data_IF_177111215497
#
_entry.id   IF_177111215497
#
_cell.length_a   1.000
_cell.length_b   1.000
_cell.length_c   1.000
_cell.angle_alpha   90.00
_cell.angle_beta   90.00
_cell.angle_gamma   90.00
#
_symmetry.space_group_name_H-M   'P 1'
#
loop_
_entity.id
_entity.type
_entity.pdbx_description
1 polymer ?
#
# COMPACT_ATOMS: atom_id res chain seq x y z
N UNK A 1 66.94 -40.47 -40.22
CA UNK A 1 67.57 -41.32 -39.04
C UNK A 1 66.10 -41.96 -38.63
N UNK A 2 65.76 -43.03 -38.47
CA UNK A 2 66.05 -44.35 -37.90
C UNK A 2 65.54 -44.71 -36.68
N UNK A 3 64.87 -45.06 -36.14
CA UNK A 3 64.26 -46.35 -36.35
C UNK A 3 62.89 -46.37 -34.53
N UNK A 4 62.01 -47.01 -34.75
CA UNK A 4 61.50 -48.61 -35.02
C UNK A 4 60.94 -48.24 -33.12
N UNK A 5 59.47 -48.30 -33.15
CA UNK A 5 58.54 -49.82 -33.29
C UNK A 5 58.99 -50.90 -31.84
N UNK A 6 57.99 -50.75 -31.23
CA UNK A 6 57.31 -52.38 -30.64
C UNK A 6 56.12 -52.16 -29.71
N UNK A 7 54.57 -52.52 -29.53
CA UNK A 7 54.20 -53.90 -29.48
C UNK A 7 53.82 -54.37 -28.37
N UNK A 8 52.56 -54.47 -27.94
CA UNK A 8 51.92 -55.85 -27.13
C UNK A 8 51.80 -54.88 -25.22
N UNK A 9 51.17 -55.10 -25.05
CA UNK A 9 49.67 -55.93 -25.45
C UNK A 9 48.72 -55.68 -24.00
N UNK A 10 47.45 -55.96 -24.37
CA UNK A 10 46.46 -56.61 -23.44
C UNK A 10 46.24 -56.23 -22.25
N UNK A 11 45.21 -56.06 -21.80
CA UNK A 11 44.23 -55.96 -21.13
C UNK A 11 43.04 -55.09 -20.64
N UNK A 12 41.63 -55.97 -21.53
CA UNK A 12 40.50 -55.63 -21.20
C UNK A 12 40.09 -55.54 -19.77
N UNK A 13 39.69 -54.52 -19.17
CA UNK A 13 39.33 -54.36 -17.43
C UNK A 13 38.00 -53.04 -18.04
N UNK A 14 37.23 -54.24 -17.96
CA UNK A 14 35.61 -53.64 -18.03
C UNK A 14 35.09 -52.94 -16.53
N UNK A 15 35.43 -51.36 -16.08
CA UNK A 15 34.62 -51.14 -15.61
C UNK A 15 33.66 -50.52 -15.53
N UNK A 16 32.97 -51.26 -15.22
CA UNK A 16 31.23 -50.68 -15.28
C UNK A 16 31.52 -49.35 -14.22
N UNK A 17 31.42 -48.47 -14.51
CA UNK A 17 31.45 -46.81 -13.47
C UNK A 17 29.89 -46.91 -13.89
N UNK A 18 29.02 -47.05 -12.75
CA UNK A 18 27.87 -46.54 -11.88
C UNK A 18 27.97 -44.72 -12.01
N UNK A 19 27.48 -44.41 -13.43
CA UNK A 19 27.33 -42.60 -12.85
C UNK A 19 25.57 -42.50 -12.24
N UNK A 20 26.29 -42.67 -10.61
CA UNK A 20 25.08 -41.86 -9.80
C UNK A 20 25.24 -40.67 -10.30
N UNK A 21 24.31 -40.40 -11.11
CA UNK A 21 23.71 -38.74 -11.27
C UNK A 21 23.10 -38.68 -10.29
N UNK A 22 23.47 -37.68 -9.20
CA UNK A 22 22.62 -37.14 -8.39
C UNK A 22 22.50 -35.80 -8.95
N UNK A 23 20.83 -35.82 -9.27
CA UNK A 23 20.34 -35.06 -9.83
C UNK A 23 20.25 -33.80 -8.59
N UNK A 24 21.20 -32.61 -8.84
CA UNK A 24 20.85 -31.35 -8.31
C UNK A 24 19.62 -30.76 -9.21
N UNK A 25 18.66 -30.88 -8.81
CA UNK A 25 17.41 -30.01 -8.99
C UNK A 25 17.72 -28.73 -8.31
N UNK A 26 18.41 -28.01 -9.40
CA UNK A 26 18.17 -26.19 -9.65
C UNK A 26 16.75 -26.56 -9.46
N UNK A 27 15.87 -26.26 -7.95
CA UNK A 27 15.06 -25.15 -8.28
C UNK A 27 15.20 -23.67 -8.81
N UNK A 28 14.99 -23.74 -10.17
CA UNK A 28 14.91 -22.07 -10.10
C UNK A 28 13.96 -22.11 -9.33
N UNK A 29 14.49 -20.55 -8.64
CA UNK A 29 13.39 -19.52 -8.37
C UNK A 29 11.43 -19.19 -9.11
N UNK A 30 11.17 -19.98 -8.83
CA UNK A 30 9.66 -19.96 -9.51
C UNK A 30 9.58 -17.75 -9.07
N UNK A 31 9.59 -17.56 -10.03
CA UNK A 31 9.34 -16.03 -10.60
C UNK A 31 7.76 -16.18 -9.80
N UNK A 32 7.52 -15.13 -8.54
CA UNK A 32 6.40 -15.50 -7.78
C UNK A 32 5.79 -13.96 -8.93
N UNK A 33 4.65 -15.17 -9.94
CA UNK A 33 3.81 -13.65 -10.84
C UNK A 33 3.72 -12.09 -10.25
N UNK A 34 3.98 -11.41 -9.92
CA UNK A 34 3.26 -10.04 -9.57
C UNK A 34 1.76 -10.07 -9.45
N UNK A 35 1.06 -10.57 -8.40
CA UNK A 35 -0.21 -10.19 -8.16
C UNK A 35 -0.89 -8.88 -8.90
N UNK A 36 -1.47 -9.41 -9.48
CA UNK A 36 -2.40 -8.34 -10.20
C UNK A 36 -3.31 -7.65 -9.50
N UNK A 37 -3.00 -5.99 -9.12
CA UNK A 37 -3.40 -4.78 -8.46
C UNK A 37 -4.79 -5.29 -8.20
N UNK A 38 -5.36 -5.65 -6.93
CA UNK A 38 -7.19 -5.70 -6.90
C UNK A 38 -7.43 -4.44 -6.21
N UNK A 39 -7.97 -3.95 -7.15
CA UNK A 39 -8.27 -2.45 -6.54
C UNK A 39 -9.62 -2.52 -5.40
N UNK A 40 -10.44 -2.27 -4.72
CA UNK A 40 -10.84 -2.00 -4.01
C UNK A 40 -12.10 -1.75 -4.62
N UNK A 41 -12.98 -2.83 -4.99
CA UNK A 41 -14.19 -2.92 -5.46
C UNK A 41 -15.41 -1.29 -4.70
N UNK A 42 -15.18 -1.61 -3.61
CA UNK A 42 -15.66 -0.09 -2.73
C UNK A 42 -15.02 -0.27 -1.44
N UNK A 43 -13.86 1.21 -1.66
CA UNK A 43 -13.04 0.90 -0.87
C UNK A 43 -13.81 2.09 0.79
N UNK A 44 -15.70 2.74 0.45
CA UNK A 44 -16.03 2.94 1.31
C UNK A 44 -16.27 1.98 2.81
N UNK A 45 -16.32 0.98 2.02
CA UNK A 45 -16.99 -0.11 2.84
C UNK A 45 -15.38 -0.71 4.13
N UNK A 46 -14.03 -0.18 3.33
CA UNK A 46 -12.79 -0.78 4.11
C UNK A 46 -12.74 0.88 5.53
N UNK A 47 -13.75 1.31 5.24
CA UNK A 47 -13.49 2.28 6.39
C UNK A 47 -14.35 2.07 7.56
N UNK A 48 -13.89 1.81 8.95
CA UNK A 48 -14.72 1.63 10.01
C UNK A 48 -15.78 1.95 10.07
N UNK A 49 -17.38 1.16 10.33
CA UNK A 49 -18.47 1.40 10.51
C UNK A 49 -19.18 2.58 11.13
N UNK A 50 -18.23 2.95 12.41
CA UNK A 50 -18.57 4.05 13.21
C UNK A 50 -18.46 5.03 12.97
N UNK A 51 -17.29 5.49 12.30
CA UNK A 51 -16.92 6.63 11.44
C UNK A 51 -17.30 6.80 10.26
N UNK A 52 -18.65 5.85 9.28
CA UNK A 52 -19.04 6.17 8.13
C UNK A 52 -20.88 6.00 9.00
N UNK A 53 -21.12 6.20 10.03
CA UNK A 53 -22.22 6.10 10.54
C UNK A 53 -23.27 7.46 10.07
N UNK A 54 -24.54 7.70 9.36
CA UNK A 54 -25.11 8.61 9.35
C UNK A 54 -24.65 9.16 7.79
N UNK A 55 -23.30 8.87 7.51
CA UNK A 55 -23.01 9.91 6.47
C UNK A 55 -23.16 9.26 4.74
N UNK A 56 -23.44 10.16 4.48
CA UNK A 56 -23.48 9.01 2.51
C UNK A 56 -22.58 9.33 2.23
N UNK A 57 -22.21 8.30 1.60
CA UNK A 57 -21.12 7.57 1.03
C UNK A 57 -21.00 7.11 -0.37
N UNK A 58 -20.14 7.49 -1.35
CA UNK A 58 -19.97 7.67 -2.99
C UNK A 58 -18.32 6.98 -3.08
N UNK A 59 -18.14 5.63 -3.70
CA UNK A 59 -17.15 5.30 -4.00
C UNK A 59 -16.74 5.24 -5.45
N UNK A 60 -15.76 5.44 -5.92
CA UNK A 60 -14.98 5.66 -7.10
C UNK A 60 -13.70 4.34 -7.24
N UNK A 61 -13.54 3.91 -8.40
CA UNK A 61 -12.13 3.59 -8.53
C UNK A 61 -11.71 3.17 -10.16
N UNK A 62 -10.36 3.52 -10.28
CA UNK A 62 -10.00 3.27 -11.86
C UNK A 62 -8.81 2.11 -11.65
N UNK A 63 -8.80 1.30 -12.72
CA UNK A 63 -7.88 0.30 -13.15
C UNK A 63 -6.85 0.98 -14.28
N UNK A 64 -7.04 1.79 -14.65
CA UNK A 64 -5.98 2.34 -15.63
C UNK A 64 -4.74 3.29 -15.11
N UNK A 65 -3.95 2.88 -15.60
CA UNK A 65 -2.24 3.21 -15.31
C UNK A 65 -1.94 2.81 -13.86
N UNK A 66 -2.10 3.74 -12.91
CA UNK A 66 -1.48 3.35 -11.15
C UNK A 66 -3.43 2.94 -10.85
N UNK A 67 -3.38 1.63 -10.39
CA UNK A 67 -4.73 1.17 -9.92
C UNK A 67 -5.38 2.59 -8.71
N UNK A 68 -6.57 2.94 -8.28
CA UNK A 68 -6.77 3.89 -7.79
C UNK A 68 -8.43 3.82 -7.16
N UNK A 69 -8.60 4.32 -6.08
CA UNK A 69 -9.60 3.94 -5.24
C UNK A 69 -9.78 5.10 -4.55
N UNK A 70 -11.15 5.77 -4.31
CA UNK A 70 -11.44 6.92 -3.35
C UNK A 70 -13.47 6.50 -2.95
N UNK A 71 -13.19 7.12 -2.02
CA UNK A 71 -14.09 6.84 -0.74
C UNK A 71 -14.35 8.42 -0.42
N UNK A 72 -15.84 8.87 -1.02
CA UNK A 72 -16.13 10.37 -0.46
C UNK A 72 -16.88 10.17 0.60
N UNK A 73 -17.36 11.28 2.04
CA UNK A 73 -18.23 10.67 2.87
C UNK A 73 -18.22 11.79 3.16
N UNK A 74 -19.86 12.39 3.23
CA UNK A 74 -20.45 13.50 3.88
C UNK A 74 -21.85 13.69 4.91
N UNK A 75 -22.49 14.47 5.31
CA UNK A 75 -23.41 14.17 6.16
C UNK A 75 -24.19 14.95 5.43
N UNK A 76 -25.97 14.87 5.29
CA UNK A 76 -26.72 15.04 4.60
C UNK A 76 -26.74 17.08 4.68
N UNK A 77 -27.23 17.30 3.52
CA UNK A 77 -27.38 18.70 3.78
C UNK A 77 -28.13 19.81 4.90
N UNK A 78 -29.13 18.99 5.06
CA UNK A 78 -29.95 18.98 6.21
C UNK A 78 -29.59 19.23 7.55
N UNK A 79 -27.95 18.36 8.02
CA UNK A 79 -27.09 18.29 9.22
C UNK A 79 -26.92 19.32 9.85
N UNK A 80 -26.90 19.74 11.35
CA UNK A 80 -26.39 20.72 11.74
C UNK A 80 -24.63 20.78 11.68
N UNK A 81 -24.14 19.50 11.61
CA UNK A 81 -22.76 19.38 12.31
C UNK A 81 -22.77 18.66 10.51
N UNK A 82 -21.48 19.30 9.96
CA UNK A 82 -20.96 19.47 8.94
C UNK A 82 -19.87 18.25 8.52
N UNK A 83 -19.68 16.93 8.17
CA UNK A 83 -18.36 15.93 8.02
C UNK A 83 -18.56 15.80 6.77
N UNK A 84 -17.24 16.34 6.33
CA UNK A 84 -16.54 16.06 4.84
C UNK A 84 -15.24 15.22 5.56
N UNK A 85 -15.64 13.88 4.50
CA UNK A 85 -13.91 12.91 4.62
C UNK A 85 -14.00 12.77 2.97
N UNK A 86 -12.23 12.20 2.37
CA UNK A 86 -12.09 11.61 1.79
C UNK A 86 -11.23 10.72 2.06
N UNK A 87 -11.26 9.60 1.19
CA UNK A 87 -10.02 8.74 1.38
C UNK A 87 -9.71 8.32 -0.18
N UNK A 88 -8.14 8.25 -0.10
CA UNK A 88 -8.02 7.65 -1.63
C UNK A 88 -7.03 6.68 -1.38
N UNK A 89 -7.06 5.88 -1.83
CA UNK A 89 -6.14 4.64 -2.42
C UNK A 89 -5.39 4.26 -3.77
N UNK A 90 -4.23 4.61 -3.71
CA UNK A 90 -3.35 4.36 -5.06
C UNK A 90 -1.90 2.79 -4.77
N UNK A 91 -2.42 2.08 -5.78
CA UNK A 91 -0.99 1.18 -5.66
C UNK A 91 -0.05 1.62 -6.71
N UNK A 92 1.02 1.87 -6.54
CA UNK A 92 2.16 2.45 -7.42
C UNK A 92 2.58 0.88 -8.33
N UNK A 93 3.07 1.39 -9.28
CA UNK A 93 3.41 0.37 -10.42
C UNK A 93 5.25 0.54 -10.18
N UNK A 94 5.87 -0.35 -10.04
CA UNK A 94 7.18 -0.55 -10.42
C UNK A 94 8.05 1.19 -10.82
N UNK A 95 7.23 1.75 -11.24
CA UNK A 95 8.00 3.00 -12.03
C UNK A 95 8.32 3.98 -10.87
N UNK A 96 7.86 4.26 -10.31
CA UNK A 96 7.66 5.18 -9.15
C UNK A 96 8.17 4.68 -8.23
N UNK A 97 8.72 5.55 -7.35
CA UNK A 97 9.43 5.64 -5.73
C UNK A 97 8.13 5.81 -5.15
N UNK A 98 7.82 4.44 -3.98
CA UNK A 98 6.75 4.89 -2.82
C UNK A 98 6.98 5.73 -2.24
N UNK A 99 8.02 6.05 -1.69
CA UNK A 99 8.65 6.87 -1.01
C UNK A 99 9.06 8.22 -1.30
N UNK A 100 8.86 8.70 -2.74
CA UNK A 100 8.61 9.91 -3.71
C UNK A 100 7.52 9.84 -3.26
N UNK A 101 6.20 9.11 -3.59
CA UNK A 101 4.82 9.40 -3.42
C UNK A 101 4.19 10.29 -2.28
N UNK A 102 5.10 9.24 -1.08
CA UNK A 102 4.36 9.05 0.13
C UNK A 102 4.91 10.88 -0.04
N UNK A 103 6.05 11.21 0.13
CA UNK A 103 6.88 12.11 0.33
C UNK A 103 6.01 13.42 -0.26
N UNK A 104 6.03 13.64 -1.62
CA UNK A 104 5.19 14.37 -2.46
C UNK A 104 3.45 14.38 -1.45
N UNK A 105 2.78 13.42 -0.96
CA UNK A 105 1.75 13.72 -0.40
C UNK A 105 1.62 14.53 1.16
N UNK A 106 2.97 13.91 1.85
CA UNK A 106 3.10 14.82 2.79
C UNK A 106 3.38 16.43 2.64
N UNK A 107 4.49 16.51 1.23
CA UNK A 107 4.55 17.95 1.05
C UNK A 107 2.96 19.25 0.84
N UNK A 108 1.95 17.98 0.34
CA UNK A 108 0.73 18.63 -0.40
C UNK A 108 0.14 18.85 1.06
N UNK A 109 0.32 18.56 2.41
CA UNK A 109 -0.12 19.08 3.85
C UNK A 109 -0.07 20.37 3.63
N UNK A 110 -0.68 21.29 3.09
CA UNK A 110 -0.57 22.81 3.43
C UNK A 110 -0.33 23.27 4.50
N UNK A 111 1.06 23.86 5.38
CA UNK A 111 1.67 24.20 6.41
C UNK A 111 1.10 25.16 6.68
N UNK A 112 0.73 26.35 6.00
CA UNK A 112 -0.51 27.28 6.26
C UNK A 112 -1.72 27.18 6.45
N UNK A 113 -2.37 25.94 6.33
CA UNK A 113 -3.60 25.39 7.19
C UNK A 113 -3.43 24.14 8.06
N UNK A 114 -2.47 23.57 8.02
CA UNK A 114 -2.05 22.43 9.08
C UNK A 114 -1.04 22.59 9.70
N UNK A 115 -0.92 21.99 11.22
CA UNK A 115 0.27 21.71 12.10
C UNK A 115 0.76 20.19 11.60
N UNK A 116 1.83 20.46 11.36
CA UNK A 116 2.43 19.08 11.12
C UNK A 116 2.70 18.42 12.47
N UNK A 117 2.32 17.06 12.69
CA UNK A 117 2.65 16.19 13.59
C UNK A 117 3.70 15.46 13.23
N UNK A 118 4.98 15.74 14.13
CA UNK A 118 6.16 15.49 14.55
C UNK A 118 5.77 13.51 14.66
N UNK A 119 6.78 12.70 14.05
CA UNK A 119 6.56 11.20 15.21
C UNK A 119 5.47 10.72 14.63
N UNK A 120 4.31 10.93 13.94
CA UNK A 120 2.99 10.64 13.53
C UNK A 120 3.27 9.16 12.78
N UNK A 121 2.43 7.93 13.37
CA UNK A 121 2.48 6.65 13.12
C UNK A 121 1.47 6.46 13.12
N UNK A 122 0.80 5.21 11.83
CA UNK A 122 -0.38 4.43 11.64
C UNK A 122 0.16 2.84 12.02
N UNK A 123 -1.03 2.44 12.45
CA UNK A 123 -0.59 0.93 12.39
C UNK A 123 -0.66 0.31 11.23
N UNK A 124 0.25 -0.38 10.79
CA UNK A 124 0.19 -1.25 9.17
C UNK A 124 1.26 -0.49 8.74
N UNK A 125 1.37 1.07 8.48
CA UNK A 125 2.30 1.53 7.84
C UNK A 125 3.63 1.63 7.68
N UNK A 126 4.54 1.62 6.67
CA UNK A 126 6.12 1.61 6.97
C UNK A 126 6.51 2.87 6.85
N UNK A 127 5.75 3.96 6.27
CA UNK A 127 6.08 5.23 6.84
C UNK A 127 4.55 6.68 6.85
N UNK A 128 4.19 7.34 7.32
CA UNK A 128 3.52 8.51 7.41
C UNK A 128 3.47 9.54 7.84
N UNK A 129 2.77 10.30 7.50
CA UNK A 129 2.88 11.82 8.15
C UNK A 129 1.31 12.08 8.09
N UNK A 130 1.31 13.27 8.81
CA UNK A 130 -0.11 13.87 9.26
C UNK A 130 -0.15 15.50 9.44
N UNK A 131 -0.87 16.29 9.60
CA UNK A 131 -1.20 17.51 9.65
C UNK A 131 -2.50 17.73 10.11
N UNK A 132 -2.91 18.63 11.37
CA UNK A 132 -4.11 19.22 11.89
C UNK A 132 -4.23 20.56 11.98
N UNK A 133 -5.37 21.04 11.54
CA UNK A 133 -5.87 22.76 11.94
C UNK A 133 -6.95 22.90 11.88
N UNK A 134 -7.44 24.37 11.83
CA UNK A 134 -8.76 25.12 11.67
C UNK A 134 -8.54 25.52 10.28
N UNK A 135 -9.48 24.79 9.50
CA UNK A 135 -9.76 25.63 8.16
C UNK A 135 -10.82 25.52 7.80
N UNK A 136 -11.14 26.82 7.24
CA UNK A 136 -12.45 27.46 6.97
C UNK A 136 -13.08 27.53 8.08
N UNK A 137 -13.22 27.24 9.45
CA UNK A 137 -14.02 27.17 11.03
C UNK A 137 -14.18 25.68 11.33
N UNK A 138 -13.65 24.91 10.75
CA UNK A 138 -13.67 23.27 10.52
C UNK A 138 -12.97 22.88 11.37
N UNK A 139 -12.82 21.86 12.11
CA UNK A 139 -11.42 21.22 12.76
C UNK A 139 -10.90 19.99 11.74
N UNK A 140 -9.75 20.16 11.09
CA UNK A 140 -9.41 19.72 9.57
C UNK A 140 -8.26 18.70 10.11
N UNK A 141 -8.26 17.49 9.71
CA UNK A 141 -6.99 16.85 9.62
C UNK A 141 -7.15 16.07 8.00
N UNK A 142 -5.22 15.84 7.86
CA UNK A 142 -4.86 15.06 7.03
C UNK A 142 -3.66 14.28 7.07
N UNK A 143 -3.61 12.94 7.01
CA UNK A 143 -3.36 11.95 6.87
C UNK A 143 -2.59 10.61 5.88
N UNK A 144 -1.17 10.55 5.56
CA UNK A 144 -1.20 10.19 4.47
C UNK A 144 -0.14 8.94 5.21
N UNK A 145 -0.19 7.41 4.48
CA UNK A 145 0.51 6.22 4.58
C UNK A 145 0.42 5.69 3.75
N UNK A 146 1.96 5.42 3.49
CA UNK A 146 2.90 4.05 2.79
C UNK A 146 2.47 2.70 3.28
N UNK A 147 1.74 2.03 2.97
CA UNK A 147 2.14 0.14 3.49
C UNK A 147 3.01 -0.07 2.30
N UNK A 148 2.75 -1.41 1.53
CA UNK A 148 3.89 -2.09 0.84
C UNK A 148 4.42 -1.17 -0.32
N UNK A 149 3.66 -0.99 -1.66
CA UNK A 149 3.46 -0.10 -2.89
C UNK A 149 1.80 0.67 -2.55
N UNK A 150 1.56 0.65 -1.59
CA UNK A 150 0.13 1.31 -1.47
C UNK A 150 0.72 3.16 -1.10
N UNK A 151 -0.24 3.66 -1.37
CA UNK A 151 -0.32 4.94 -0.77
C UNK A 151 -1.35 5.63 -0.44
N UNK A 152 -2.05 5.44 0.64
CA UNK A 152 -3.74 5.70 1.24
C UNK A 152 -3.61 7.24 2.10
N UNK A 153 -4.14 8.17 1.55
CA UNK A 153 -4.79 9.22 2.28
C UNK A 153 -5.82 9.69 2.96
N UNK A 154 -6.41 10.18 4.29
CA UNK A 154 -7.23 10.66 3.93
C UNK A 154 -7.44 12.14 4.89
N UNK A 155 -8.39 12.92 4.35
CA UNK A 155 -8.75 14.25 4.76
C UNK A 155 -9.97 14.38 5.48
N UNK A 156 -10.35 14.54 6.25
CA UNK A 156 -11.41 15.20 7.14
C UNK A 156 -11.54 16.45 7.90
N UNK A 157 -13.25 16.78 7.47
CA UNK A 157 -13.14 18.12 8.24
C UNK A 157 -14.82 18.01 8.51
N UNK A 158 -14.56 18.94 10.00
CA UNK A 158 -15.28 18.76 11.03
C UNK A 158 -16.03 20.16 11.03
N UNK A 159 -17.03 20.66 10.71
CA UNK A 159 -17.98 21.87 11.06
C UNK A 159 -19.61 22.13 11.85
N UNK A 160 -19.59 22.51 12.58
CA UNK A 160 -18.62 22.68 13.71
C UNK A 160 -17.93 21.34 14.19
N UNK A 161 -16.86 22.04 15.34
CA UNK A 161 -15.39 20.51 15.82
C UNK A 161 -16.58 19.51 15.94
N UNK A 162 -16.36 18.61 15.62
CA UNK A 162 -17.09 17.42 16.10
C UNK A 162 -16.51 16.67 17.20
N UNK A 163 -16.98 15.41 17.96
CA UNK A 163 -16.92 14.92 19.31
C UNK A 163 -15.88 13.83 19.70
N UNK A 164 -15.13 14.07 18.53
CA UNK A 164 -13.63 14.22 18.55
C UNK A 164 -12.31 14.25 17.76
N UNK A 165 -11.33 15.02 18.03
CA UNK A 165 -10.50 15.63 17.42
C UNK A 165 -10.43 14.88 15.90
N UNK A 166 -10.38 15.96 14.66
CA UNK A 166 -10.31 15.08 13.33
C UNK A 166 -9.11 14.00 13.13
N UNK A 167 -7.83 14.79 13.40
CA UNK A 167 -7.18 14.43 13.48
C UNK A 167 -6.92 12.70 14.40
N UNK A 168 -7.88 12.03 15.43
CA UNK A 168 -7.70 11.38 16.24
C UNK A 168 -8.74 10.26 15.05
N UNK A 169 -9.75 10.93 14.48
CA UNK A 169 -11.09 10.24 13.74
C UNK A 169 -10.48 9.69 11.73
N UNK A 170 -9.66 10.58 11.71
CA UNK A 170 -8.47 10.37 10.28
C UNK A 170 -7.38 9.23 10.31
N UNK A 171 -6.75 9.06 11.63
CA UNK A 171 -6.33 8.04 11.89
C UNK A 171 -6.52 6.64 11.72
N UNK A 172 -8.07 6.97 12.67
CA UNK A 172 -8.93 5.74 13.02
C UNK A 172 -9.41 5.13 11.67
N UNK A 173 -9.64 5.98 10.75
CA UNK A 173 -9.98 5.37 9.14
C UNK A 173 -8.65 5.37 8.31
N UNK A 174 -7.96 5.79 8.45
CA UNK A 174 -6.62 5.45 7.78
C UNK A 174 -6.13 3.89 8.66
N UNK A 175 -6.01 3.69 9.63
CA UNK A 175 -5.81 2.17 10.12
C UNK A 175 -6.23 1.45 9.95
N UNK A 176 -7.89 1.60 10.09
CA UNK A 176 -9.10 0.81 9.29
C UNK A 176 -9.03 0.47 8.01
N UNK A 177 -8.68 0.80 7.12
CA UNK A 177 -8.22 0.53 6.01
C UNK A 177 -6.78 0.19 5.43
N UNK A 178 -5.87 0.61 5.79
CA UNK A 178 -4.55 -0.54 5.92
C UNK A 178 -5.00 -1.83 6.72
N UNK A 179 -5.71 -1.97 7.26
CA UNK A 179 -6.24 -3.55 8.18
C UNK A 179 -7.42 -4.00 7.41
N UNK A 180 -8.41 -3.85 6.58
CA UNK A 180 -9.22 -4.19 5.77
C UNK A 180 -8.48 -4.49 4.68
N UNK A 181 -7.42 -3.98 3.88
CA UNK A 181 -6.57 -4.17 2.87
C UNK A 181 -5.82 -5.65 2.95
N UNK A 182 -5.21 -5.37 4.30
CA UNK A 182 -4.20 -6.33 4.60
C UNK A 182 -4.71 -7.89 5.00
N UNK A 183 -6.05 -7.58 5.35
CA UNK A 183 -6.86 -8.92 5.55
C UNK A 183 -7.84 -9.58 4.10
N UNK A 184 -7.21 -9.08 3.17
CA UNK A 184 -7.83 -9.53 1.65
C UNK A 184 -6.45 -10.09 1.04
N UNK A 185 -4.98 -9.93 1.42
CA UNK A 185 -3.80 -10.36 0.48
C UNK A 185 -3.86 -11.72 0.49
#
# INVERSE_FOLDING_TARGET
>A
MLRTASRRGGLAVVLVTLLLTTGCGSSEPQAVEPLDPVVPADLCATVPAQLREGLITNANNSDTGNPTAACSMRTPDNAKNKVRAVVTWVQLNEEYSADEVLDSQCSAIDPQEFRMQEGFSAKGAQRACAGSGTVKGADSASVAALTDREVITVRLDYEPEGKQPAMTAAKQMLEGVISSMAGNS
#
